data_IF_609301750827
#
_entry.id   IF_609301750827
#
_cell.length_a   1.000
_cell.length_b   1.000
_cell.length_c   1.000
_cell.angle_alpha   90.00
_cell.angle_beta   90.00
_cell.angle_gamma   90.00
#
_symmetry.space_group_name_H-M   'P 1'
#
loop_
_entity.id
_entity.type
_entity.pdbx_description
1 polymer ?
#
# COMPACT_ATOMS: atom_id res chain seq x y z
N UNK A 1 35.31 28.68 28.53
CA UNK A 1 35.37 27.79 27.64
C UNK A 1 34.22 26.96 27.31
N UNK A 2 33.58 26.14 28.20
CA UNK A 2 32.81 25.13 27.63
C UNK A 2 31.76 25.68 27.84
N UNK A 3 30.97 26.86 28.00
CA UNK A 3 29.94 27.33 28.51
C UNK A 3 29.50 28.21 27.07
N UNK A 4 30.75 28.65 26.42
CA UNK A 4 30.65 29.53 25.47
C UNK A 4 30.60 28.25 23.93
N UNK A 5 31.46 27.28 24.04
CA UNK A 5 30.99 25.96 22.91
C UNK A 5 29.82 25.76 22.94
N UNK A 6 28.94 25.84 24.06
CA UNK A 6 27.82 25.30 24.52
C UNK A 6 26.33 25.72 23.98
N UNK A 7 26.48 27.38 24.16
CA UNK A 7 26.03 28.66 23.51
C UNK A 7 26.13 28.45 22.10
N UNK A 8 27.60 28.44 21.44
CA UNK A 8 27.72 28.50 20.15
C UNK A 8 26.80 27.06 19.39
N UNK A 9 26.92 26.01 19.54
CA UNK A 9 26.22 24.63 19.37
C UNK A 9 24.58 24.94 19.32
N UNK A 10 24.32 25.95 20.68
CA UNK A 10 22.56 25.70 20.65
C UNK A 10 22.42 26.73 19.65
N UNK A 11 23.48 28.06 19.50
CA UNK A 11 23.37 28.83 18.15
C UNK A 11 23.35 28.16 16.66
N UNK A 12 23.70 27.45 16.71
CA UNK A 12 24.38 26.48 15.30
C UNK A 12 22.94 25.90 14.67
N UNK A 13 22.72 25.39 15.84
CA UNK A 13 20.90 24.31 15.76
C UNK A 13 20.24 25.44 15.44
N UNK A 14 19.88 26.53 16.63
CA UNK A 14 18.75 27.47 15.81
C UNK A 14 19.40 27.95 14.51
N UNK A 15 20.23 28.29 13.56
CA UNK A 15 20.41 29.26 12.55
C UNK A 15 20.21 27.58 11.27
N UNK A 16 21.05 26.56 12.07
CA UNK A 16 20.57 25.51 11.24
C UNK A 16 18.69 25.42 10.91
N UNK A 17 17.97 26.01 10.67
CA UNK A 17 16.65 25.92 10.41
C UNK A 17 16.88 24.44 9.25
N UNK A 18 15.96 23.79 9.67
CA UNK A 18 15.69 22.48 8.16
C UNK A 18 15.65 23.15 7.01
N UNK A 19 16.37 23.31 6.36
CA UNK A 19 16.27 23.73 4.97
C UNK A 19 14.78 23.16 3.99
N UNK A 20 13.95 22.79 4.70
CA UNK A 20 12.75 22.73 4.06
C UNK A 20 12.27 23.22 2.84
N UNK A 21 11.95 22.65 1.51
CA UNK A 21 11.33 23.08 0.77
C UNK A 21 10.17 24.34 1.07
N UNK A 22 10.06 25.29 0.15
CA UNK A 22 8.86 26.24 0.82
C UNK A 22 7.60 25.40 0.46
N UNK A 23 7.12 25.71 1.65
CA UNK A 23 5.33 25.26 1.44
C UNK A 23 5.45 23.84 2.51
N UNK A 24 6.46 23.52 2.68
CA UNK A 24 6.83 21.67 3.47
C UNK A 24 6.45 22.16 5.28
N UNK A 25 5.40 21.73 5.53
CA UNK A 25 4.91 21.59 7.20
C UNK A 25 6.15 20.48 7.76
N UNK A 26 6.95 20.52 8.87
CA UNK A 26 7.55 19.76 9.85
C UNK A 26 6.40 19.06 10.40
N UNK A 27 5.24 19.45 11.08
CA UNK A 27 4.38 18.40 11.69
C UNK A 27 3.44 17.76 11.10
N UNK A 28 3.03 18.36 9.54
CA UNK A 28 1.79 17.44 8.74
C UNK A 28 3.33 16.25 8.59
N UNK A 29 4.59 16.62 7.71
CA UNK A 29 5.45 15.67 7.52
C UNK A 29 5.63 14.49 8.38
N UNK A 30 5.77 14.63 9.68
CA UNK A 30 6.26 14.18 11.13
C UNK A 30 4.92 12.85 11.32
N UNK A 31 3.85 13.71 11.25
CA UNK A 31 2.95 12.47 11.13
C UNK A 31 2.55 11.44 10.26
N UNK A 32 2.66 12.26 8.65
CA UNK A 32 2.74 11.52 7.52
C UNK A 32 3.90 10.27 7.04
N UNK A 33 4.79 10.36 7.62
CA UNK A 33 5.92 9.42 8.11
C UNK A 33 5.30 8.40 9.45
N UNK A 34 4.67 8.86 10.49
CA UNK A 34 4.54 7.95 11.26
C UNK A 34 3.38 7.31 10.45
N UNK A 35 2.30 7.90 9.64
CA UNK A 35 1.31 7.28 8.96
C UNK A 35 1.21 6.37 8.30
N UNK A 36 2.65 6.55 7.59
CA UNK A 36 3.45 5.67 6.24
C UNK A 36 3.55 4.51 6.96
N UNK A 37 4.59 4.47 8.04
CA UNK A 37 5.32 3.41 8.56
C UNK A 37 3.87 2.26 9.49
N UNK A 38 2.92 2.90 10.06
CA UNK A 38 1.50 2.56 10.35
C UNK A 38 0.96 1.43 9.47
N UNK A 39 0.12 1.96 8.10
CA UNK A 39 0.16 1.18 6.78
C UNK A 39 1.11 0.79 6.66
N UNK A 40 2.25 0.63 6.22
CA UNK A 40 3.09 -0.22 6.03
C UNK A 40 3.25 -1.73 7.03
N UNK A 41 3.04 -1.31 8.48
CA UNK A 41 2.91 -2.63 9.36
C UNK A 41 1.29 -3.48 8.97
N UNK A 42 0.56 -2.63 8.87
CA UNK A 42 -0.66 -3.74 8.16
C UNK A 42 -0.55 -4.87 7.29
N UNK A 43 0.63 -4.80 6.29
CA UNK A 43 0.90 -6.02 5.72
C UNK A 43 1.50 -6.95 6.15
N UNK A 44 2.49 -6.91 7.29
CA UNK A 44 3.14 -8.14 7.62
C UNK A 44 1.89 -8.80 9.04
N UNK A 45 1.23 -7.54 9.30
CA UNK A 45 0.31 -7.75 10.55
C UNK A 45 -0.74 -9.00 9.56
N UNK A 46 -1.54 -8.91 8.18
CA UNK A 46 -1.92 -9.32 7.29
C UNK A 46 -1.48 -10.61 6.96
N UNK A 47 -0.33 -11.05 7.13
CA UNK A 47 0.40 -12.27 6.76
C UNK A 47 -0.15 -13.08 8.29
N UNK A 48 0.01 -12.40 9.51
CA UNK A 48 -0.18 -13.34 10.91
C UNK A 48 -2.16 -13.30 10.94
N UNK A 49 -2.80 -12.23 10.29
CA UNK A 49 -4.09 -12.26 9.98
C UNK A 49 -4.46 -13.61 9.43
N UNK A 50 -3.91 -14.00 7.81
CA UNK A 50 -4.76 -14.79 6.90
C UNK A 50 -3.13 -16.16 7.41
N UNK A 51 -2.42 -16.06 8.09
CA UNK A 51 -1.61 -17.17 8.41
C UNK A 51 -2.09 -17.66 9.21
N UNK A 52 -2.75 -17.11 10.44
CA UNK A 52 -3.88 -17.80 11.58
C UNK A 52 -4.95 -18.57 11.03
N UNK A 53 -5.94 -17.86 9.96
CA UNK A 53 -7.31 -18.33 9.46
C UNK A 53 -6.80 -19.45 8.87
N UNK A 54 -5.48 -20.10 8.15
CA UNK A 54 -5.28 -20.93 7.45
C UNK A 54 -4.99 -22.37 8.13
N UNK A 55 -5.31 -23.69 7.49
CA UNK A 55 -4.86 -24.65 7.79
C UNK A 55 -2.90 -24.52 8.05
N UNK A 56 -2.72 -25.33 9.17
CA UNK A 56 -1.32 -25.14 9.07
C UNK A 56 -0.42 -25.41 7.86
N UNK A 57 -0.55 -26.50 7.20
CA UNK A 57 0.10 -26.70 5.77
C UNK A 57 0.03 -25.66 5.18
N UNK A 58 -0.97 -24.91 4.88
CA UNK A 58 -0.52 -23.69 3.97
C UNK A 58 0.06 -22.39 4.81
N UNK A 59 0.45 -22.24 5.94
CA UNK A 59 0.72 -20.91 6.57
C UNK A 59 1.74 -20.24 5.92
N UNK A 60 3.03 -20.65 5.78
CA UNK A 60 4.17 -20.23 4.99
C UNK A 60 3.90 -19.96 4.00
N UNK A 61 3.34 -20.56 2.62
CA UNK A 61 3.41 -20.15 1.28
C UNK A 61 1.54 -18.49 1.43
N UNK A 62 0.87 -18.59 3.11
CA UNK A 62 0.12 -17.76 3.06
C UNK A 62 0.84 -16.54 3.25
N UNK A 63 1.41 -16.38 4.44
CA UNK A 63 2.59 -15.35 4.79
C UNK A 63 3.54 -14.98 3.78
N UNK A 64 4.19 -15.76 2.93
CA UNK A 64 4.87 -15.29 1.62
C UNK A 64 4.14 -14.87 0.67
N UNK A 65 2.79 -14.86 0.38
CA UNK A 65 1.85 -14.38 -0.41
C UNK A 65 1.79 -12.98 -0.22
N UNK A 66 1.33 -12.66 1.51
CA UNK A 66 1.16 -11.18 1.73
C UNK A 66 2.54 -10.22 1.71
N UNK A 67 3.96 -10.83 1.93
CA UNK A 67 4.97 -10.13 2.62
C UNK A 67 5.61 -9.73 0.45
N UNK A 68 5.12 -10.97 -0.19
CA UNK A 68 5.77 -10.60 -1.50
C UNK A 68 5.09 -9.58 -2.48
N UNK A 69 3.81 -9.04 -1.43
CA UNK A 69 3.53 -7.90 -1.91
C UNK A 69 3.81 -6.71 -2.19
N UNK A 70 5.16 -6.41 -0.91
CA UNK A 70 5.72 -5.57 -0.30
C UNK A 70 6.79 -4.85 -1.45
N UNK A 71 7.64 -6.49 -2.27
CA UNK A 71 8.38 -6.44 -3.12
C UNK A 71 7.68 -5.87 -4.60
N UNK A 72 7.07 -7.05 -5.02
CA UNK A 72 6.44 -6.67 -6.39
C UNK A 72 5.11 -5.45 -6.77
N UNK A 73 4.41 -5.39 -5.69
CA UNK A 73 3.77 -3.98 -6.01
C UNK A 73 4.75 -2.46 -5.44
N UNK A 74 5.48 -3.09 -4.68
CA UNK A 74 6.46 -1.77 -4.24
C UNK A 74 7.23 -1.11 -5.41
N UNK A 75 8.27 -2.31 -6.01
CA UNK A 75 9.07 -2.38 -7.22
C UNK A 75 8.25 -1.30 -8.56
N UNK A 76 7.10 -2.25 -8.92
CA UNK A 76 6.01 -1.66 -9.78
C UNK A 76 5.63 0.02 -9.49
N UNK A 77 5.22 0.06 -8.34
CA UNK A 77 4.65 1.50 -8.05
C UNK A 77 5.53 2.48 -8.15
N UNK A 78 6.74 2.37 -7.58
CA UNK A 78 8.45 2.97 -8.07
C UNK A 78 8.72 3.08 -9.89
N UNK A 79 8.18 2.07 -10.47
CA UNK A 79 8.72 2.26 -11.99
C UNK A 79 7.24 3.15 -12.61
N UNK A 80 6.28 2.74 -12.47
CA UNK A 80 4.77 3.26 -12.86
C UNK A 80 3.64 3.12 -12.25
N UNK A 81 3.36 2.77 -11.21
CA UNK A 81 2.20 2.78 -10.53
C UNK A 81 1.47 3.85 -10.29
N UNK A 82 2.73 5.00 -9.60
CA UNK A 82 2.56 6.10 -9.16
C UNK A 82 2.47 7.06 -10.04
N UNK A 83 2.31 6.96 -11.17
CA UNK A 83 2.31 7.61 -12.48
C UNK A 83 1.67 7.82 -12.57
N UNK A 84 0.76 6.44 -13.30
CA UNK A 84 -0.38 5.72 -13.65
C UNK A 84 -2.17 6.36 -12.58
N UNK A 85 -1.20 6.02 -11.50
CA UNK A 85 -2.45 7.00 -10.60
C UNK A 85 -2.46 8.42 -10.15
N UNK A 86 -1.16 8.81 -10.41
CA UNK A 86 -1.04 10.43 -9.71
C UNK A 86 -0.80 11.27 -10.79
N UNK A 87 -0.25 10.96 -12.02
CA UNK A 87 0.40 11.75 -12.50
C UNK A 87 -0.92 12.14 -13.92
N UNK A 88 -0.77 13.57 -14.53
CA UNK A 88 -1.72 14.05 -15.74
C UNK A 88 -2.74 14.57 -14.50
N UNK A 89 -3.34 14.64 -16.07
CA UNK A 89 -5.10 15.20 -16.05
C UNK A 89 -6.30 14.76 -16.59
N UNK A 90 -6.28 13.59 -17.01
CA UNK A 90 -6.70 13.36 -18.27
C UNK A 90 -7.68 12.17 -17.10
N UNK A 91 -8.75 11.90 -17.23
CA UNK A 91 -10.05 11.98 -16.33
C UNK A 91 -9.82 10.16 -15.95
N UNK A 92 -9.70 9.55 -16.96
CA UNK A 92 -9.51 7.59 -17.16
C UNK A 92 -8.56 7.33 -16.37
N UNK A 93 -6.90 8.20 -16.64
CA UNK A 93 -5.87 6.94 -16.30
C UNK A 93 -5.07 8.42 -16.56
N UNK A 94 -3.63 8.55 -15.41
CA UNK A 94 -2.84 9.30 -15.18
C UNK A 94 -1.75 8.67 -16.53
N UNK A 95 -0.68 9.86 -16.67
CA UNK A 95 0.19 10.17 -17.73
C UNK A 95 1.58 9.41 -16.96
N UNK A 96 2.62 9.71 -18.35
CA UNK A 96 3.84 8.72 -17.71
C UNK A 96 4.99 10.01 -17.05
N UNK A 97 4.55 10.70 -16.42
CA UNK A 97 5.33 12.36 -15.68
C UNK A 97 5.94 11.88 -14.55
N UNK A 98 5.71 10.81 -13.94
CA UNK A 98 6.61 10.28 -12.85
C UNK A 98 7.20 8.68 -13.17
N UNK A 99 7.11 8.56 -14.43
CA UNK A 99 7.73 6.88 -14.61
C UNK A 99 9.23 7.21 -13.96
N UNK A 100 9.73 5.94 -12.88
CA UNK A 100 11.05 6.22 -11.96
C UNK A 100 10.87 6.94 -11.41
N UNK A 101 10.12 7.31 -10.88
CA UNK A 101 10.09 8.95 -9.91
C UNK A 101 10.68 10.14 -10.80
N UNK A 102 10.69 10.12 -11.83
CA UNK A 102 10.84 11.70 -12.67
C UNK A 102 10.16 12.30 -11.86
N UNK A 103 10.30 13.90 -11.41
CA UNK A 103 9.79 14.79 -11.17
C UNK A 103 9.22 14.47 -9.54
N UNK A 104 9.82 13.81 -9.07
CA UNK A 104 9.09 13.05 -7.47
C UNK A 104 10.44 13.51 -6.63
N UNK A 105 10.43 14.51 -6.06
CA UNK A 105 11.66 14.90 -4.64
C UNK A 105 10.71 15.37 -3.58
N UNK A 106 11.82 16.34 -2.98
CA UNK A 106 11.26 16.93 -1.68
C UNK A 106 10.23 18.02 -1.53
N UNK A 107 9.70 18.80 -2.99
CA UNK A 107 9.61 19.46 -3.44
C UNK A 107 7.92 19.27 -2.45
N UNK A 108 6.82 20.50 -2.19
CA UNK A 108 5.88 19.96 -1.67
C UNK A 108 4.71 19.70 -2.45
N UNK A 109 4.23 18.93 -1.92
CA UNK A 109 2.79 18.51 -2.42
C UNK A 109 1.53 18.70 -1.26
N UNK A 110 1.14 19.69 -1.80
CA UNK A 110 0.15 20.06 -0.39
C UNK A 110 1.30 20.53 0.59
N UNK A 111 1.07 19.87 2.14
CA UNK A 111 2.13 20.81 2.70
C UNK A 111 3.05 19.92 3.09
N UNK A 112 3.44 18.49 2.57
CA UNK A 112 4.30 17.73 2.97
C UNK A 112 5.05 17.02 1.58
N UNK A 113 6.17 16.67 1.42
CA UNK A 113 7.06 16.69 0.42
C UNK A 113 6.35 15.36 -0.61
N UNK A 114 6.40 15.91 -1.30
CA UNK A 114 6.21 14.66 -3.03
C UNK A 114 6.61 13.74 -2.64
N UNK A 115 7.70 12.95 -2.48
CA UNK A 115 7.89 11.47 -2.13
C UNK A 115 7.39 11.38 -0.92
N UNK A 116 7.17 11.58 0.28
CA UNK A 116 6.49 11.10 1.18
C UNK A 116 5.06 11.21 0.83
N UNK A 117 4.17 11.78 0.04
CA UNK A 117 3.29 11.30 -0.53
C UNK A 117 2.76 10.12 -1.29
N UNK A 118 4.12 10.14 -2.39
CA UNK A 118 4.28 8.95 -2.98
C UNK A 118 4.66 8.04 -2.14
N UNK A 119 5.47 8.07 -1.11
CA UNK A 119 5.66 6.45 -0.02
C UNK A 119 4.27 6.21 0.40
N UNK A 120 3.38 7.07 0.87
CA UNK A 120 2.16 6.70 1.28
C UNK A 120 1.13 5.89 0.75
N UNK A 121 1.03 6.70 -0.65
CA UNK A 121 -0.08 5.90 -1.40
C UNK A 121 0.72 4.67 -1.81
N UNK A 122 2.29 4.64 -2.12
CA UNK A 122 2.68 3.41 -2.09
C UNK A 122 2.08 1.80 -1.60
N UNK A 123 1.95 2.14 0.25
CA UNK A 123 1.52 1.35 1.52
C UNK A 123 0.24 0.65 0.75
N UNK A 124 -0.57 1.69 0.63
CA UNK A 124 -2.00 1.44 0.07
C UNK A 124 -1.89 0.57 -0.87
N UNK A 125 -1.72 0.78 -1.93
CA UNK A 125 -1.16 -0.15 -3.40
C UNK A 125 -0.77 -1.61 -2.84
N UNK A 126 0.09 -1.82 -2.06
CA UNK A 126 0.64 -3.02 -1.02
C UNK A 126 -0.32 -3.86 -0.32
N UNK A 127 -0.72 -3.15 0.27
CA UNK A 127 -1.85 -3.77 1.31
C UNK A 127 -2.61 -4.63 0.19
N UNK A 128 -3.48 -3.29 -0.67
CA UNK A 128 -4.71 -3.92 -1.09
C UNK A 128 -4.08 -5.34 -1.94
N UNK A 129 -3.12 -5.28 -2.98
CA UNK A 129 -3.08 -6.38 -3.61
C UNK A 129 -2.85 -7.65 -2.68
N UNK A 130 -2.32 -7.72 -1.51
CA UNK A 130 -1.54 -8.37 -0.48
C UNK A 130 -3.17 -8.78 0.53
N UNK A 131 -4.09 -7.95 0.30
CA UNK A 131 -5.93 -8.79 0.68
C UNK A 131 -6.02 -9.55 -0.30
N UNK A 132 -5.62 -9.66 -1.60
CA UNK A 132 -6.35 -10.52 -2.23
C UNK A 132 -5.98 -12.23 -2.17
N UNK A 133 -4.73 -12.03 -1.70
CA UNK A 133 -4.17 -13.53 -1.10
C UNK A 133 -4.93 -14.29 -0.46
N UNK A 134 -5.95 -13.82 0.62
CA UNK A 134 -6.68 -14.80 1.33
C UNK A 134 -7.66 -15.55 0.41
N UNK A 135 -7.94 -14.80 -0.46
CA UNK A 135 -8.81 -15.24 -1.46
C UNK A 135 -8.17 -16.94 -2.40
N UNK A 136 -6.98 -16.47 -2.51
CA UNK A 136 -6.35 -17.68 -3.67
C UNK A 136 -5.45 -19.04 -3.00
N UNK A 137 -5.55 -18.52 -1.39
CA UNK A 137 -4.53 -19.78 -0.52
C UNK A 137 -5.36 -21.03 -1.00
N UNK A 138 -4.45 -22.40 -1.43
CA UNK A 138 -4.56 -23.70 -1.26
C UNK A 138 -5.36 -23.84 -2.80
N UNK A 139 -5.70 -22.97 -3.92
CA UNK A 139 -6.20 -23.26 -5.09
C UNK A 139 -5.34 -22.12 -6.16
N UNK A 140 -4.38 -21.12 -5.68
CA UNK A 140 -3.49 -20.98 -6.73
C UNK A 140 -1.70 -20.91 -6.51
N UNK A 141 -0.96 -20.82 -7.64
CA UNK A 141 0.69 -21.13 -7.09
C UNK A 141 0.99 -19.94 -7.08
N UNK A 142 2.21 -19.63 -6.88
CA UNK A 142 2.83 -18.76 -5.92
C UNK A 142 2.80 -17.76 -7.16
N UNK A 143 3.85 -18.30 -8.01
CA UNK A 143 4.53 -17.06 -9.37
C UNK A 143 3.19 -16.77 -10.17
N UNK A 144 2.36 -17.95 -10.15
CA UNK A 144 1.04 -17.25 -10.81
C UNK A 144 0.40 -16.21 -9.88
N UNK A 145 0.60 -16.04 -8.57
CA UNK A 145 -0.22 -14.85 -7.62
C UNK A 145 0.55 -13.66 -7.98
N UNK A 146 1.91 -14.09 -8.10
CA UNK A 146 2.75 -12.46 -8.14
C UNK A 146 2.76 -12.26 -9.36
N UNK A 147 2.71 -13.01 -10.54
CA UNK A 147 2.06 -11.97 -12.09
C UNK A 147 0.54 -11.58 -11.63
N UNK A 148 0.02 -12.31 -11.04
CA UNK A 148 -1.12 -11.75 -10.75
C UNK A 148 -1.32 -10.66 -10.22
N UNK A 149 -1.08 -10.29 -9.16
CA UNK A 149 -1.03 -9.18 -8.58
C UNK A 149 0.13 -8.10 -9.13
N UNK A 150 1.12 -8.78 -9.83
CA UNK A 150 1.41 -7.61 -10.40
C UNK A 150 1.02 -6.71 -11.90
N UNK A 151 -0.07 -7.36 -12.21
CA UNK A 151 -1.08 -7.33 -13.28
C UNK A 151 -1.68 -5.86 -12.94
N UNK A 152 -2.20 -6.96 -12.00
CA UNK A 152 -3.69 -6.40 -11.26
C UNK A 152 -3.44 -4.92 -10.59
N UNK A 153 -1.99 -4.55 -10.01
CA UNK A 153 -1.63 -3.55 -9.13
C UNK A 153 -1.69 -2.19 -10.27
N UNK A 154 -1.04 -2.47 -11.67
CA UNK A 154 -0.82 -1.38 -13.06
C UNK A 154 -2.43 -1.64 -13.68
N UNK A 155 -3.07 -2.82 -13.72
CA UNK A 155 -4.42 -2.39 -15.13
C UNK A 155 -5.84 -2.08 -14.13
N UNK A 156 -6.07 -2.48 -12.78
CA UNK A 156 -6.68 -2.44 -11.74
C UNK A 156 -6.82 -1.34 -10.71
N UNK A 157 -5.26 -1.73 -9.89
CA UNK A 157 -5.19 -0.60 -8.46
C UNK A 157 -5.39 1.10 -9.12
N UNK A 158 -3.86 1.21 -9.92
CA UNK A 158 -3.55 1.76 -10.30
C UNK A 158 -4.48 3.32 -10.97
N UNK A 159 -5.37 2.40 -11.95
CA UNK A 159 -6.18 3.70 -12.32
C UNK A 159 -7.24 3.70 -11.64
N UNK A 160 -8.09 2.58 -10.55
CA UNK A 160 -9.01 2.95 -9.69
C UNK A 160 -8.38 4.06 -8.78
N UNK A 161 -6.72 3.82 -8.34
CA UNK A 161 -6.62 4.83 -7.29
C UNK A 161 -6.73 6.60 -8.23
N UNK A 162 -6.20 6.25 -9.31
CA UNK A 162 -6.70 8.00 -10.43
C UNK A 162 -8.11 8.33 -10.33
N UNK A 163 -8.84 7.18 -10.78
CA UNK A 163 -9.96 7.64 -10.48
C UNK A 163 -10.84 8.28 -9.50
N UNK A 164 -10.24 8.45 -8.03
CA UNK A 164 -10.66 8.57 -6.67
C UNK A 164 -10.31 9.44 -6.09
N UNK A 165 -8.55 9.43 -6.14
CA UNK A 165 -7.91 10.26 -5.53
C UNK A 165 -7.00 10.93 -6.57
N UNK A 166 -6.77 10.25 -7.89
CA UNK A 166 -5.30 11.31 -9.39
C UNK A 166 -6.03 12.05 -9.30
N UNK A 167 -7.43 13.04 -8.90
CA UNK A 167 -7.94 13.62 -9.66
C UNK A 167 -9.07 13.77 -11.32
N UNK A 168 -9.00 11.88 -10.97
CA UNK A 168 -9.92 10.93 -11.97
C UNK A 168 -11.42 11.36 -12.35
N UNK A 169 -12.32 10.68 -13.00
CA UNK A 169 -13.63 11.06 -13.33
C UNK A 169 -14.64 10.94 -11.98
N UNK A 170 -14.32 9.95 -11.26
CA UNK A 170 -14.62 10.09 -9.68
C UNK A 170 -14.95 11.17 -9.15
N UNK A 171 -13.50 11.43 -8.75
CA UNK A 171 -13.56 12.62 -8.01
C UNK A 171 -13.83 13.61 -8.58
N UNK A 172 -13.79 13.87 -9.72
CA UNK A 172 -14.90 15.21 -10.69
C UNK A 172 -16.61 15.10 -10.72
N UNK A 173 -16.69 13.77 -9.94
CA UNK A 173 -18.00 13.98 -9.76
C UNK A 173 -18.27 14.15 -8.02
N UNK A 174 -17.35 14.39 -7.59
CA UNK A 174 -17.49 14.46 -5.99
C UNK A 174 -17.61 13.17 -4.98
N UNK A 175 -17.13 11.83 -5.85
CA UNK A 175 -17.42 11.02 -5.17
C UNK A 175 -16.37 11.00 -3.75
N UNK A 176 -17.03 10.39 -2.33
CA UNK A 176 -16.44 11.11 -0.81
C UNK A 176 -15.35 9.79 -0.65
N UNK A 177 -14.46 9.51 -1.22
CA UNK A 177 -13.61 8.29 -0.56
C UNK A 177 -12.34 8.45 0.42
N UNK A 178 -12.27 9.00 1.44
CA UNK A 178 -11.57 9.38 2.52
C UNK A 178 -10.33 8.53 2.41
N UNK A 179 -10.29 7.15 2.60
CA UNK A 179 -8.89 6.13 3.18
C UNK A 179 -8.84 4.89 2.44
N UNK A 180 -9.79 4.72 0.83
CA UNK A 180 -9.94 3.44 0.34
C UNK A 180 -11.18 2.53 0.26
N UNK A 181 -12.16 3.23 0.74
CA UNK A 181 -13.38 2.27 0.83
C UNK A 181 -13.63 1.73 -0.66
N UNK A 182 -13.84 2.29 -1.68
CA UNK A 182 -13.57 2.20 -3.41
C UNK A 182 -12.01 1.62 -3.76
N UNK A 183 -11.06 2.20 -3.58
CA UNK A 183 -9.84 2.01 -4.53
C UNK A 183 -8.90 1.05 -3.11
N UNK A 184 -9.59 0.56 -2.28
CA UNK A 184 -8.81 -0.24 -1.06
C UNK A 184 -9.41 -1.80 -1.31
N UNK A 185 -10.78 -1.35 -0.82
CA UNK A 185 -11.99 -2.60 0.19
C UNK A 185 -12.47 -3.17 -0.94
N UNK A 186 -13.45 -2.76 -1.89
CA UNK A 186 -14.13 -2.90 -2.60
C UNK A 186 -13.39 -3.34 -3.77
N UNK A 187 -12.35 -2.67 -4.06
CA UNK A 187 -11.50 -3.03 -4.98
C UNK A 187 -10.90 -4.55 -5.39
N UNK A 188 -10.46 -4.63 -3.99
CA UNK A 188 -9.59 -5.78 -3.62
C UNK A 188 -10.66 -7.00 -3.26
N UNK A 189 -11.90 -6.93 -2.92
CA UNK A 189 -12.94 -7.79 -2.18
C UNK A 189 -13.93 -8.36 -3.74
N UNK A 190 -14.15 -7.55 -4.66
CA UNK A 190 -14.63 -7.71 -5.96
C UNK A 190 -13.09 -8.48 -6.86
N UNK A 191 -12.02 -8.27 -6.65
CA UNK A 191 -10.90 -9.09 -7.51
C UNK A 191 -11.36 -10.41 -6.90
N UNK A 192 -10.98 -10.85 -5.52
CA UNK A 192 -10.86 -11.42 -4.69
C UNK A 192 -11.99 -12.74 -5.14
N UNK A 193 -13.38 -11.79 -5.04
CA UNK A 193 -14.70 -12.66 -5.53
C UNK A 193 -14.74 -13.09 -7.26
N UNK A 194 -13.73 -12.00 -8.02
CA UNK A 194 -13.69 -12.64 -9.50
C UNK A 194 -12.56 -14.27 -9.44
N UNK A 195 -11.53 -14.08 -8.42
CA UNK A 195 -10.51 -14.63 -9.03
C UNK A 195 -10.86 -16.06 -8.31
N UNK A 196 -12.02 -16.28 -7.07
CA UNK A 196 -12.27 -16.82 -6.22
C UNK A 196 -13.64 -17.73 -7.45
N UNK A 197 -14.26 -17.50 -8.34
CA UNK A 197 -15.29 -17.87 -8.92
C UNK A 197 -14.48 -17.93 -10.56
N UNK A 198 -13.47 -17.86 -10.84
CA UNK A 198 -12.83 -18.36 -11.80
C UNK A 198 -12.37 -19.46 -11.37
N UNK A 199 -10.98 -19.43 -10.50
CA UNK A 199 -10.28 -20.80 -9.73
C UNK A 199 -11.16 -21.87 -9.54
N UNK A 200 -12.45 -21.47 -8.90
CA UNK A 200 -13.40 -22.96 -8.25
C UNK A 200 -12.88 -23.39 -6.91
N UNK A 201 -13.65 -23.93 -6.06
CA UNK A 201 -13.51 -24.82 -5.32
C UNK A 201 -12.09 -25.54 -4.67
N UNK A 202 -11.79 -25.32 -3.64
CA UNK A 202 -10.54 -25.86 -2.79
C UNK A 202 -10.52 -27.15 -2.55
N UNK A 203 -9.75 -28.39 -3.40
CA UNK A 203 -10.10 -29.31 -3.14
C UNK A 203 -10.94 -30.30 -1.95
N UNK A 204 -10.23 -29.25 -0.31
CA UNK A 204 -10.85 -29.80 0.53
C UNK A 204 -12.10 -29.38 1.01
N UNK A 205 -12.90 -28.45 -0.01
CA UNK A 205 -14.02 -27.65 0.34
C UNK A 205 -14.91 -28.97 0.39
N UNK A 206 -16.07 -28.59 1.78
CA UNK A 206 -17.30 -29.56 1.60
C UNK A 206 -16.42 -31.33 2.32
N UNK A 207 -15.12 -31.33 2.21
CA UNK A 207 -14.68 -32.67 2.97
C UNK A 207 -14.33 -32.71 4.10
N UNK A 208 -13.47 -31.27 4.56
CA UNK A 208 -12.95 -31.46 5.91
C UNK A 208 -13.59 -30.07 6.17
N UNK A 209 -13.52 -30.01 7.29
CA UNK A 209 -13.47 -28.87 8.20
C UNK A 209 -12.26 -27.56 8.58
N UNK A 210 -12.52 -26.48 7.99
CA UNK A 210 -11.68 -25.41 7.42
C UNK A 210 -11.23 -24.72 8.88
N UNK A 211 -10.69 -24.76 9.55
CA UNK A 211 -10.48 -24.55 10.73
C UNK A 211 -9.41 -23.57 10.92
N UNK A 212 -9.05 -22.54 11.68
CA UNK A 212 -7.93 -21.55 11.91
C UNK A 212 -6.96 -22.65 12.78
N UNK A 213 -5.82 -22.44 12.62
CA UNK A 213 -4.66 -23.51 13.07
C UNK A 213 -3.79 -22.52 14.13
N UNK A 214 -4.22 -21.06 14.27
CA UNK A 214 -3.64 -20.21 15.02
C UNK A 214 -4.70 -19.56 15.36
N UNK A 215 -5.62 -19.22 16.53
CA UNK A 215 -6.17 -17.55 16.89
C UNK A 215 -5.39 -16.83 17.31
N UNK A 216 -4.37 -17.29 18.48
CA UNK A 216 -3.78 -16.26 18.56
C UNK A 216 -2.93 -14.95 17.71
N UNK A 217 -2.76 -15.92 16.86
CA UNK A 217 -1.95 -15.33 14.99
C UNK A 217 -3.06 -14.58 14.63
N UNK A 218 -4.29 -14.97 14.47
CA UNK A 218 -5.80 -13.99 13.78
C UNK A 218 -5.91 -12.63 15.02
N UNK A 219 -5.70 -12.96 15.96
CA UNK A 219 -5.89 -12.03 17.15
C UNK A 219 -4.65 -11.00 16.66
N UNK A 220 -3.53 -11.27 16.84
CA UNK A 220 -2.46 -10.26 16.55
C UNK A 220 -2.67 -9.65 15.45
N UNK A 221 -2.68 -10.13 14.28
CA UNK A 221 -2.69 -9.81 12.76
C UNK A 221 -4.06 -8.86 12.77
N UNK A 222 -5.56 -8.92 14.01
CA UNK A 222 -6.09 -7.98 13.62
C UNK A 222 -5.74 -6.79 14.75
N UNK A 223 -4.77 -7.10 15.51
CA UNK A 223 -4.65 -5.42 16.33
C UNK A 223 -3.77 -4.44 15.71
N UNK A 224 -2.77 -5.45 14.91
CA UNK A 224 -1.82 -4.27 14.19
C UNK A 224 -2.24 -3.64 12.99
#
# INVERSE_FOLDING_TARGET
MEVALVRLFLLFLALAGPAMAEGVQAGDTAWMLMSTALVLLMTPALAFFYGGLVPQKNVLNTMMMSLASLGVVGILWVVCGYSIAFGGSHPLIGDTSFFLLKNVGLEAKGNIPHLLFMMFQGTFAVITAALISGAVIGRMRFEAYLLFIASWSLLVYAPMAHWVWGGGWLAGMGALDFAGGTVVHINAGIAALVVTLTLGPREEHGRVAMLPHNVPFVLLGTAL
#
